data_IF_059480216788
#
_entry.id   IF_059480216788
#
_cell.length_a   1.000
_cell.length_b   1.000
_cell.length_c   1.000
_cell.angle_alpha   90.00
_cell.angle_beta   90.00
_cell.angle_gamma   90.00
#
_symmetry.space_group_name_H-M   'P 1'
#
loop_
_entity.id
_entity.type
_entity.pdbx_description
1 polymer ?
#
# COMPACT_ATOMS: atom_id res chain seq x y z
N UNK A 1 12.48 22.57 -36.09
CA UNK A 1 11.04 22.96 -34.93
C UNK A 1 10.29 22.22 -34.24
N UNK A 2 10.65 20.92 -35.39
CA UNK A 2 9.51 19.61 -35.12
C UNK A 2 10.14 18.67 -33.98
N UNK A 3 11.49 19.02 -34.03
CA UNK A 3 12.47 17.68 -33.05
C UNK A 3 11.93 17.89 -31.14
N UNK A 4 11.41 19.19 -31.01
CA UNK A 4 11.33 19.76 -29.49
C UNK A 4 9.45 19.11 -29.23
N UNK A 5 9.29 19.02 -30.12
CA UNK A 5 7.28 18.82 -29.89
C UNK A 5 6.99 17.17 -29.69
N UNK A 6 8.42 16.57 -30.64
CA UNK A 6 8.25 14.95 -30.34
C UNK A 6 9.28 14.61 -29.04
N UNK A 7 10.09 15.21 -29.04
CA UNK A 7 10.75 15.31 -27.19
C UNK A 7 10.00 15.41 -26.14
N UNK A 8 8.99 16.72 -26.28
CA UNK A 8 8.04 16.98 -24.90
C UNK A 8 7.05 16.13 -24.85
N UNK A 9 6.77 15.67 -25.63
CA UNK A 9 5.39 14.71 -26.18
C UNK A 9 5.93 13.24 -25.59
N UNK A 10 7.23 12.52 -25.69
CA UNK A 10 7.85 11.24 -25.01
C UNK A 10 8.10 11.96 -23.66
N UNK A 11 8.65 12.77 -23.15
CA UNK A 11 8.53 13.19 -22.14
C UNK A 11 7.19 13.54 -21.15
N UNK A 12 6.13 13.81 -21.62
CA UNK A 12 4.49 13.33 -21.24
C UNK A 12 4.22 12.46 -21.12
N UNK A 13 4.69 11.44 -22.37
CA UNK A 13 3.78 9.95 -21.51
C UNK A 13 4.59 9.25 -20.98
N UNK A 14 6.15 9.28 -20.59
CA UNK A 14 6.81 8.79 -19.67
C UNK A 14 6.52 9.44 -17.94
N UNK A 15 6.18 10.79 -17.53
CA UNK A 15 5.72 11.53 -16.44
C UNK A 15 4.20 10.69 -16.31
N UNK A 16 3.01 10.53 -17.49
CA UNK A 16 2.17 10.21 -17.57
C UNK A 16 2.26 8.65 -16.98
N UNK A 17 3.15 7.65 -17.04
CA UNK A 17 3.06 6.29 -17.01
C UNK A 17 3.75 6.32 -15.38
N UNK A 18 4.42 7.15 -14.60
CA UNK A 18 4.91 6.96 -13.52
C UNK A 18 3.85 7.22 -12.29
N UNK A 19 2.63 8.07 -12.98
CA UNK A 19 1.75 8.14 -11.64
C UNK A 19 1.25 7.09 -11.48
N UNK A 20 0.37 5.58 -12.25
CA UNK A 20 -0.12 5.09 -12.21
C UNK A 20 0.23 3.71 -11.74
N UNK A 21 1.49 3.36 -11.21
CA UNK A 21 2.32 2.42 -10.51
C UNK A 21 2.34 2.81 -8.81
N UNK A 22 1.25 2.51 -8.36
CA UNK A 22 2.19 1.96 -6.85
C UNK A 22 0.78 1.93 -5.81
N UNK A 23 -0.32 2.05 -5.74
CA UNK A 23 -0.66 2.57 -4.56
C UNK A 23 -2.40 1.04 -4.34
N UNK A 24 -2.23 0.61 -4.93
CA UNK A 24 -3.44 -0.91 -5.25
C UNK A 24 -3.45 -1.61 -4.06
N UNK A 25 -2.19 -2.29 -3.27
CA UNK A 25 -2.14 -3.15 -2.74
C UNK A 25 -2.25 -3.13 -1.29
N UNK A 26 -1.63 -2.27 -0.44
CA UNK A 26 -1.02 -2.00 0.74
C UNK A 26 -2.64 -1.39 1.57
N UNK A 27 -2.63 -0.52 1.21
CA UNK A 27 -3.67 0.02 1.96
C UNK A 27 -5.25 -0.37 2.03
N UNK A 28 -5.32 -1.73 0.69
CA UNK A 28 -6.48 -2.65 1.17
C UNK A 28 -6.29 -3.14 1.74
N UNK A 29 -5.34 -4.05 2.00
CA UNK A 29 -4.47 -5.24 3.17
C UNK A 29 -4.98 -4.67 4.51
N UNK A 30 -4.68 -3.30 4.69
CA UNK A 30 -5.01 -2.27 5.93
C UNK A 30 -6.41 -2.29 5.68
N UNK A 31 -6.73 -2.14 5.31
CA UNK A 31 -8.34 -1.93 5.42
C UNK A 31 -8.98 -0.34 5.71
N UNK A 32 -7.64 0.59 5.33
CA UNK A 32 -7.47 2.16 5.42
C UNK A 32 -7.69 2.27 3.83
N UNK A 33 -7.67 3.89 3.77
CA UNK A 33 -8.02 4.66 2.71
C UNK A 33 -6.23 4.98 2.38
N UNK A 34 -6.43 5.06 1.48
CA UNK A 34 -4.95 5.56 0.31
C UNK A 34 -4.51 6.94 0.86
N UNK A 35 -5.35 7.98 1.61
CA UNK A 35 -5.27 8.98 1.94
C UNK A 35 -5.13 9.00 3.17
N UNK A 36 -5.41 8.16 4.50
CA UNK A 36 -4.74 7.77 6.06
C UNK A 36 -3.32 8.23 6.02
N UNK A 37 -4.04 8.91 7.29
CA UNK A 37 -2.14 9.45 8.03
C UNK A 37 -1.82 8.01 8.37
N UNK A 38 -0.64 8.06 9.03
CA UNK A 38 0.18 7.43 9.80
C UNK A 38 -0.03 6.77 10.94
N UNK A 39 -1.13 8.05 11.68
CA UNK A 39 -2.08 7.40 12.95
C UNK A 39 -2.71 6.86 12.70
N UNK A 40 -3.57 6.70 11.56
CA UNK A 40 -4.93 5.94 11.10
C UNK A 40 -4.52 4.14 10.47
N UNK A 41 -3.19 4.21 10.16
CA UNK A 41 -2.50 3.34 9.54
C UNK A 41 -2.21 2.73 11.05
N UNK A 42 -1.90 2.87 11.86
CA UNK A 42 -1.18 2.64 13.42
C UNK A 42 -2.15 1.88 14.10
N UNK A 43 -3.89 2.45 14.13
CA UNK A 43 -4.78 2.48 14.66
C UNK A 43 -5.35 1.20 13.91
N UNK A 44 -5.13 1.24 12.83
CA UNK A 44 -6.12 -0.30 11.58
C UNK A 44 -4.71 -1.10 11.94
N UNK A 45 -3.51 -1.20 11.92
CA UNK A 45 -2.32 -2.15 12.38
C UNK A 45 -2.84 -2.95 13.69
N UNK A 46 -3.38 -1.80 14.84
CA UNK A 46 -3.61 -2.60 15.78
C UNK A 46 -4.69 -3.27 16.58
N UNK A 47 -5.70 -2.91 15.38
CA UNK A 47 -7.13 -3.76 15.74
C UNK A 47 -7.43 -5.08 14.42
N UNK A 48 -6.43 -5.20 13.51
CA UNK A 48 -5.68 -6.10 12.75
C UNK A 48 -4.88 -7.06 14.16
N UNK A 49 -4.11 -6.70 14.21
CA UNK A 49 -2.84 -7.54 15.28
C UNK A 49 -3.85 -8.30 16.32
N UNK A 50 -4.83 -7.75 16.79
CA UNK A 50 -5.82 -8.38 18.23
C UNK A 50 -6.98 -9.04 17.52
N UNK A 51 -6.87 -9.13 16.36
CA UNK A 51 -7.88 -10.10 15.33
C UNK A 51 -7.64 -11.37 15.04
N UNK A 52 -6.33 -11.53 14.45
CA UNK A 52 -5.31 -12.53 13.63
C UNK A 52 -4.54 -12.89 14.64
N UNK A 53 -4.15 -12.67 16.09
CA UNK A 53 -3.38 -12.95 17.35
C UNK A 53 -3.33 -14.39 17.19
N UNK A 54 -1.96 -15.12 17.49
CA UNK A 54 -2.14 -16.66 17.03
C UNK A 54 -2.36 -17.32 17.98
N UNK A 55 -2.47 -16.23 19.71
CA UNK A 55 -3.23 -16.72 20.63
C UNK A 55 -5.00 -17.49 20.98
N UNK A 56 -5.50 -16.27 20.04
CA UNK A 56 -7.54 -16.01 19.63
C UNK A 56 -7.83 -16.74 18.27
N UNK A 57 -6.73 -17.24 17.58
CA UNK A 57 -6.97 -17.67 16.19
C UNK A 57 -5.53 -18.43 15.61
N UNK A 58 -6.30 -19.77 15.92
CA UNK A 58 -4.93 -21.23 15.33
C UNK A 58 -4.88 -21.21 14.50
N UNK A 59 -5.50 -20.58 13.41
CA UNK A 59 -5.45 -20.55 11.75
C UNK A 59 -4.13 -20.56 10.94
N UNK A 60 -3.91 -21.29 10.11
CA UNK A 60 -2.83 -20.64 9.49
C UNK A 60 -2.82 -19.46 8.85
N UNK A 61 -3.62 -19.18 7.97
CA UNK A 61 -4.17 -18.07 7.26
C UNK A 61 -3.92 -16.79 8.18
N UNK A 62 -4.07 -17.30 9.34
CA UNK A 62 -4.01 -15.61 10.24
C UNK A 62 -2.77 -15.31 10.28
N UNK A 63 -2.05 -16.49 10.81
CA UNK A 63 -0.33 -16.06 10.94
C UNK A 63 0.12 -15.32 9.40
N UNK A 64 -0.41 -16.02 7.82
CA UNK A 64 -0.28 -15.28 6.54
C UNK A 64 -0.67 -13.97 6.71
N UNK A 65 -1.76 -13.66 7.13
CA UNK A 65 -2.64 -12.28 7.00
C UNK A 65 -1.44 -11.36 8.17
N UNK A 66 -1.32 -12.32 9.31
CA UNK A 66 -0.53 -11.00 10.15
C UNK A 66 0.92 -10.66 9.96
N UNK A 67 1.54 -11.24 9.48
CA UNK A 67 2.57 -10.94 8.30
C UNK A 67 3.00 -10.08 7.14
N UNK A 68 1.69 -10.37 6.62
CA UNK A 68 1.35 -9.23 5.02
C UNK A 68 0.82 -7.75 6.15
N UNK A 69 -0.01 -7.88 7.01
CA UNK A 69 -0.34 -6.72 7.32
C UNK A 69 1.35 -5.99 8.43
N UNK A 70 1.91 -6.98 8.58
CA UNK A 70 3.45 -6.30 9.36
C UNK A 70 4.36 -5.90 8.03
N UNK A 71 4.24 -6.37 7.57
CA UNK A 71 5.70 -6.24 5.52
C UNK A 71 5.18 -4.51 5.56
N UNK A 72 3.37 -4.80 5.14
CA UNK A 72 2.57 -3.36 4.76
C UNK A 72 2.87 -2.11 5.75
N UNK A 73 2.61 -2.37 7.47
CA UNK A 73 2.88 -1.58 8.18
C UNK A 73 4.46 -0.66 8.38
N UNK A 74 5.38 -1.79 7.87
CA UNK A 74 7.03 -1.47 7.98
C UNK A 74 6.92 -0.96 6.62
N UNK A 75 6.37 -0.56 5.54
CA UNK A 75 6.81 0.09 3.96
C UNK A 75 5.56 1.11 4.03
N UNK A 76 4.73 1.59 4.99
CA UNK A 76 3.86 2.69 4.58
C UNK A 76 4.60 3.96 5.84
N UNK A 77 5.28 3.23 6.91
CA UNK A 77 5.94 4.23 7.93
C UNK A 77 6.79 4.54 7.47
#
# INVERSE_FOLDING_TARGET
MQLNLFFQVAICLLWAISEVICDRDYYDVLGVNKKASNRDIKKAFRKLAMQYHPDKNKDPEAEKKFREIAEVYEVAV
#
